data_IF_150896028007
#
_entry.id   IF_150896028007
#
_cell.length_a   1.000
_cell.length_b   1.000
_cell.length_c   1.000
_cell.angle_alpha   90.00
_cell.angle_beta   90.00
_cell.angle_gamma   90.00
#
_symmetry.space_group_name_H-M   'P 1'
#
loop_
_entity.id
_entity.type
_entity.pdbx_description
1 polymer ?
#
# COMPACT_ATOMS: atom_id res chain seq x y z
N UNK A 1 10.95 3.62 -7.20
CA UNK A 1 11.07 4.62 -8.94
C UNK A 1 10.63 5.96 -8.46
N UNK A 2 10.90 6.92 -8.05
CA UNK A 2 10.46 8.36 -8.15
C UNK A 2 9.73 8.83 -9.21
N UNK A 3 8.66 9.55 -9.70
CA UNK A 3 8.50 10.25 -10.45
C UNK A 3 9.22 11.34 -11.01
N UNK A 4 9.40 12.21 -12.08
CA UNK A 4 10.55 13.30 -12.10
C UNK A 4 10.00 14.44 -11.40
N UNK A 5 9.15 14.08 -10.57
CA UNK A 5 8.80 15.26 -9.39
C UNK A 5 9.27 15.03 -8.53
N UNK A 6 9.74 13.87 -7.98
CA UNK A 6 10.61 13.54 -6.81
C UNK A 6 9.22 13.23 -5.48
N UNK A 7 7.88 13.17 -6.29
CA UNK A 7 6.50 12.46 -5.55
C UNK A 7 6.04 11.50 -5.36
N UNK A 8 7.03 10.35 -4.29
CA UNK A 8 6.85 8.53 -3.97
C UNK A 8 5.17 8.65 -3.95
N UNK A 9 4.30 9.64 -3.57
CA UNK A 9 3.16 9.55 -2.90
C UNK A 9 2.40 9.77 -4.30
N UNK A 10 2.39 10.50 -5.63
CA UNK A 10 1.76 10.39 -6.51
C UNK A 10 1.94 9.19 -7.90
N UNK A 11 2.71 8.38 -7.52
CA UNK A 11 3.35 7.57 -7.85
C UNK A 11 2.76 6.58 -7.46
N UNK A 12 2.71 6.12 -5.92
CA UNK A 12 1.92 5.10 -5.49
C UNK A 12 0.48 5.35 -5.73
N UNK A 13 -0.31 6.17 -5.77
CA UNK A 13 -1.78 6.66 -6.26
C UNK A 13 -2.23 6.09 -7.62
N UNK A 14 -0.83 6.46 -8.55
CA UNK A 14 -1.06 6.12 -9.74
C UNK A 14 -1.00 4.54 -9.81
N UNK A 15 -0.10 4.02 -9.24
CA UNK A 15 -0.12 2.45 -9.88
C UNK A 15 -1.22 1.79 -8.67
N UNK A 16 -1.75 2.06 -7.86
CA UNK A 16 -2.78 1.46 -6.92
C UNK A 16 -4.08 1.77 -7.72
N UNK A 17 -4.10 2.52 -8.54
CA UNK A 17 -5.33 3.26 -9.81
C UNK A 17 -5.72 1.99 -10.52
N UNK A 18 -4.02 1.78 -11.07
CA UNK A 18 -3.77 1.06 -12.84
C UNK A 18 -3.76 -0.70 -12.46
N UNK A 19 -3.59 -0.74 -11.04
CA UNK A 19 -3.11 -2.26 -10.51
C UNK A 19 -4.20 -3.01 -9.44
N UNK A 20 -4.93 -1.52 -8.90
CA UNK A 20 -6.46 -2.55 -8.20
C UNK A 20 -7.51 -1.78 -8.26
N UNK A 21 -7.43 -1.05 -9.39
CA UNK A 21 -9.27 0.10 -9.54
C UNK A 21 -9.17 1.17 -8.93
N UNK A 22 -8.64 1.04 -7.46
CA UNK A 22 -8.60 2.03 -6.38
C UNK A 22 -8.78 3.44 -6.66
N UNK A 23 -9.53 4.46 -6.57
CA UNK A 23 -9.45 5.92 -6.75
C UNK A 23 -8.16 6.40 -5.65
N UNK A 24 -6.86 6.61 -5.53
CA UNK A 24 -6.17 6.83 -4.42
C UNK A 24 -5.54 8.40 -4.73
N UNK A 25 -6.09 9.21 -4.13
CA UNK A 25 -5.47 11.05 -4.13
C UNK A 25 -4.31 10.67 -2.79
N UNK A 26 -3.17 11.46 -3.12
CA UNK A 26 -2.11 11.31 -2.29
C UNK A 26 -2.38 12.05 -1.32
N UNK A 27 -3.41 12.57 -0.25
CA UNK A 27 -4.38 12.34 0.99
C UNK A 27 -4.42 11.30 1.44
N UNK A 28 -5.14 10.33 0.89
CA UNK A 28 -5.15 9.06 0.91
C UNK A 28 -4.66 8.15 1.67
N UNK A 29 -2.75 9.08 1.57
CA UNK A 29 -1.78 7.95 1.69
C UNK A 29 -1.17 8.30 3.06
N UNK A 30 -1.13 7.52 4.35
CA UNK A 30 -0.61 7.82 4.98
C UNK A 30 0.68 7.12 5.50
N UNK A 31 2.19 7.95 5.23
CA UNK A 31 3.29 7.32 5.54
C UNK A 31 3.87 6.53 6.67
N UNK A 32 3.89 5.13 6.64
CA UNK A 32 3.49 4.32 8.25
C UNK A 32 5.29 4.61 8.32
N UNK A 33 6.71 4.78 7.28
CA UNK A 33 7.87 4.57 7.57
C UNK A 33 8.11 5.89 8.25
N UNK A 34 7.57 6.82 7.51
CA UNK A 34 8.17 8.58 8.25
C UNK A 34 7.32 8.93 10.00
N UNK A 35 6.12 8.31 9.93
CA UNK A 35 5.80 7.69 11.09
C UNK A 35 6.40 7.41 12.07
N UNK A 36 6.48 5.91 12.09
CA UNK A 36 7.67 5.18 12.62
C UNK A 36 8.80 5.80 13.28
N UNK A 37 9.56 6.45 12.29
CA UNK A 37 10.71 6.87 12.58
C UNK A 37 10.83 8.69 12.20
N UNK A 38 9.70 9.05 13.11
CA UNK A 38 9.16 10.40 13.46
C UNK A 38 10.16 11.19 14.74
N UNK A 39 10.72 10.42 15.41
CA UNK A 39 11.84 10.54 16.70
C UNK A 39 13.69 9.98 16.46
N UNK A 40 13.46 9.61 14.97
CA UNK A 40 14.81 9.22 14.02
C UNK A 40 15.93 10.51 13.84
N UNK A 41 16.74 10.61 14.35
CA UNK A 41 17.86 11.84 13.94
C UNK A 41 18.99 11.46 13.51
N UNK A 42 18.95 10.08 12.57
CA UNK A 42 19.67 9.59 11.76
C UNK A 42 19.82 10.42 10.18
N UNK A 43 21.07 11.49 10.60
CA UNK A 43 21.27 12.15 9.54
C UNK A 43 21.89 11.06 8.45
N UNK A 44 21.24 11.78 7.28
CA UNK A 44 21.84 11.09 5.73
C UNK A 44 20.75 9.88 5.07
N UNK A 45 19.58 9.15 6.59
CA UNK A 45 19.00 8.27 5.90
C UNK A 45 17.86 8.52 5.88
N UNK A 46 16.96 8.36 4.73
CA UNK A 46 15.79 8.15 4.33
C UNK A 46 14.69 7.23 5.63
N UNK A 47 13.61 8.03 5.26
CA UNK A 47 12.22 7.77 6.37
C UNK A 47 11.86 6.10 6.18
N UNK A 48 12.58 5.10 5.70
CA UNK A 48 12.11 4.47 4.94
C UNK A 48 12.57 2.66 5.06
N UNK A 49 12.09 1.76 4.58
CA UNK A 49 12.79 0.15 4.81
C UNK A 49 13.87 -0.13 3.84
N UNK A 50 14.34 -0.38 4.43
CA UNK A 50 15.76 -0.96 3.32
C UNK A 50 15.91 -2.34 3.06
N UNK A 51 15.85 -2.92 1.89
CA UNK A 51 15.16 -4.30 1.89
C UNK A 51 16.69 -5.30 1.93
N UNK A 52 18.00 -4.71 2.05
CA UNK A 52 19.27 -5.42 2.40
C UNK A 52 20.29 -3.86 2.38
N UNK A 53 20.37 -3.59 3.56
CA UNK A 53 21.14 -2.35 3.93
C UNK A 53 23.23 -2.18 3.76
N UNK A 54 22.97 -3.74 3.47
CA UNK A 54 24.79 -4.10 3.26
C UNK A 54 24.97 -4.44 2.21
N UNK A 55 23.90 -4.55 0.98
CA UNK A 55 23.74 -4.41 -0.43
C UNK A 55 23.71 -3.51 -1.25
N UNK A 56 22.51 -2.95 -0.87
CA UNK A 56 22.07 -1.86 -1.51
C UNK A 56 21.71 -0.39 -1.13
N UNK A 57 21.60 0.14 -1.58
CA UNK A 57 21.07 1.98 -1.10
C UNK A 57 19.72 2.17 -1.77
N UNK A 58 18.47 0.84 -2.16
CA UNK A 58 17.79 1.07 -2.15
C UNK A 58 16.72 1.13 -1.20
N UNK A 59 15.50 2.23 -0.55
CA UNK A 59 14.56 2.08 0.05
C UNK A 59 13.10 2.03 -0.54
N UNK A 60 12.42 1.63 0.34
CA UNK A 60 11.11 1.82 0.18
C UNK A 60 10.50 2.29 1.18
N UNK A 61 9.65 3.44 1.00
CA UNK A 61 8.65 3.75 2.14
C UNK A 61 7.04 3.07 1.75
N UNK A 62 7.13 2.81 3.03
CA UNK A 62 5.46 1.93 2.96
C UNK A 62 4.27 2.71 3.19
N UNK A 63 3.19 2.69 2.96
CA UNK A 63 2.41 4.14 2.98
C UNK A 63 0.69 3.08 3.35
N UNK A 64 -0.16 3.46 4.01
CA UNK A 64 -1.16 2.69 4.77
C UNK A 64 -2.01 3.37 3.82
N UNK A 65 -3.14 3.09 2.83
CA UNK A 65 -4.29 3.28 2.14
C UNK A 65 -5.35 2.43 3.15
N UNK A 66 -6.67 3.01 3.45
CA UNK A 66 -7.33 2.95 3.78
C UNK A 66 -8.99 3.17 3.02
N UNK A 67 -9.74 1.90 2.84
CA UNK A 67 -10.91 2.45 2.07
C UNK A 67 -11.96 1.21 2.40
N UNK A 68 -12.82 2.07 2.03
CA UNK A 68 -13.98 1.13 2.68
C UNK A 68 -15.35 0.71 1.75
N UNK A 69 -15.23 -0.15 1.13
CA UNK A 69 -15.89 -0.59 0.39
C UNK A 69 -17.09 -1.92 0.64
N UNK A 70 -18.06 -1.67 -0.07
CA UNK A 70 -19.27 -2.68 -0.26
C UNK A 70 -19.07 -3.71 -0.65
N UNK A 71 -19.79 -4.71 -0.12
CA UNK A 71 -19.54 -6.34 -0.64
C UNK A 71 -19.16 -6.34 -2.29
N UNK A 72 -20.40 -5.72 -3.02
CA UNK A 72 -20.09 -6.15 -4.65
C UNK A 72 -18.74 -5.59 -4.90
N UNK A 73 -18.09 -4.57 -4.39
CA UNK A 73 -16.91 -3.87 -5.22
C UNK A 73 -16.06 -4.87 -4.53
N UNK A 74 -15.81 -5.63 -3.37
CA UNK A 74 -14.73 -6.72 -2.48
C UNK A 74 -15.08 -7.54 -3.53
N UNK A 75 -16.10 -7.94 -3.94
CA UNK A 75 -16.16 -9.47 -5.06
C UNK A 75 -15.88 -8.68 -6.31
N UNK A 76 -16.23 -7.71 -6.83
CA UNK A 76 -15.70 -7.34 -8.49
C UNK A 76 -14.02 -7.09 -8.15
N UNK A 77 -13.79 -6.98 -7.25
CA UNK A 77 -11.80 -6.87 -6.95
C UNK A 77 -11.41 -8.07 -6.89
N UNK A 78 -12.20 -9.26 -6.99
CA UNK A 78 -11.26 -10.59 -6.49
C UNK A 78 -11.17 -10.84 -7.66
N UNK A 79 -9.64 -11.27 -7.73
CA UNK A 79 -9.06 -12.39 -8.86
C UNK A 79 -9.29 -11.75 -10.27
N UNK A 80 -8.90 -10.27 -10.37
CA UNK A 80 -8.94 -9.78 -11.40
C UNK A 80 -7.33 -9.27 -11.66
N UNK A 81 -6.88 -9.85 -12.65
CA UNK A 81 -5.55 -9.88 -13.44
C UNK A 81 -5.67 -8.02 -14.06
N UNK A 82 -4.92 -7.51 -12.77
CA UNK A 82 -4.64 -5.83 -13.00
C UNK A 82 -3.20 -5.69 -12.88
N UNK A 83 -3.00 -5.29 -13.88
CA UNK A 83 -1.71 -4.89 -14.63
C UNK A 83 -1.48 -4.67 -16.23
N UNK A 84 -0.61 -3.81 -16.67
CA UNK A 84 -0.34 -3.45 -18.08
C UNK A 84 0.16 -4.76 -18.46
N UNK A 85 -1.15 -5.70 -19.06
CA UNK A 85 -0.40 -7.11 -19.78
C UNK A 85 0.27 -6.92 -21.26
N UNK A 86 0.11 -5.77 -21.69
CA UNK A 86 0.66 -4.99 -22.80
C UNK A 86 2.77 -4.56 -22.76
N UNK A 87 2.77 -4.32 -21.20
CA UNK A 87 4.40 -3.84 -20.92
C UNK A 87 4.86 -5.39 -19.98
N UNK A 88 4.26 -6.23 -20.51
CA UNK A 88 4.79 -7.65 -19.55
C UNK A 88 4.22 -8.14 -18.46
N UNK A 89 3.70 -7.75 -17.70
CA UNK A 89 3.34 -7.69 -15.95
C UNK A 89 2.28 -8.22 -15.69
N UNK A 90 2.64 -9.75 -15.23
CA UNK A 90 1.57 -10.22 -14.86
C UNK A 90 1.10 -10.17 -13.30
N UNK A 91 0.44 -9.07 -13.14
CA UNK A 91 -0.18 -9.12 -11.69
C UNK A 91 -1.68 -9.79 -11.23
N UNK A 92 -1.75 -10.09 -10.49
CA UNK A 92 -3.37 -10.04 -9.82
C UNK A 92 -3.34 -9.94 -9.08
N UNK A 93 -4.72 -9.44 -8.39
CA UNK A 93 -5.20 -9.11 -6.90
C UNK A 93 -5.67 -10.19 -5.95
N UNK A 94 -5.01 -10.28 -5.19
CA UNK A 94 -5.52 -11.17 -4.21
C UNK A 94 -6.08 -10.42 -2.60
N UNK A 95 -7.25 -10.92 -2.14
CA UNK A 95 -7.80 -9.89 -1.20
C UNK A 95 -8.00 -11.36 -0.16
N UNK A 96 -7.13 -10.75 0.79
CA UNK A 96 -6.92 -11.68 2.30
C UNK A 96 -7.43 -11.16 3.42
N UNK A 97 -8.06 -11.79 4.30
CA UNK A 97 -8.19 -11.52 5.67
C UNK A 97 -6.43 -10.48 6.25
N UNK A 98 -6.98 -9.57 6.82
CA UNK A 98 -5.48 -9.08 7.35
C UNK A 98 -4.73 -9.89 8.57
N UNK A 99 -5.60 -10.71 9.29
CA UNK A 99 -5.31 -11.34 10.17
C UNK A 99 -4.26 -12.58 9.22
N UNK A 100 -4.41 -13.07 8.09
CA UNK A 100 -3.87 -14.24 7.44
C UNK A 100 -2.62 -13.27 6.64
N UNK A 101 -2.40 -11.84 6.51
CA UNK A 101 -1.26 -11.49 5.46
C UNK A 101 -0.19 -12.03 5.47
N UNK A 102 0.46 -12.47 6.99
CA UNK A 102 1.46 -12.29 7.68
C UNK A 102 1.76 -14.02 6.87
N UNK A 103 0.97 -14.83 6.92
CA UNK A 103 0.88 -16.50 6.22
C UNK A 103 0.84 -15.75 4.24
N UNK A 104 -0.06 -15.69 3.82
CA UNK A 104 -0.36 -15.35 2.13
C UNK A 104 0.94 -14.69 2.33
N UNK A 105 1.56 -13.72 2.57
CA UNK A 105 2.67 -12.69 2.43
C UNK A 105 3.86 -13.46 2.92
N UNK A 106 3.95 -14.33 3.48
CA UNK A 106 5.27 -14.94 3.97
C UNK A 106 6.77 -15.07 3.38
N UNK A 107 6.55 -14.46 1.98
CA UNK A 107 7.74 -14.80 1.15
C UNK A 107 8.10 -13.49 0.44
N UNK A 108 7.26 -12.01 0.99
CA UNK A 108 7.45 -10.99 0.24
C UNK A 108 8.04 -10.07 1.56
N UNK A 109 9.25 -9.32 1.31
CA UNK A 109 9.83 -8.60 2.18
C UNK A 109 8.91 -7.09 2.87
N UNK A 110 8.47 -6.69 1.76
CA UNK A 110 7.72 -5.44 1.85
C UNK A 110 6.38 -6.01 2.26
N UNK A 111 5.65 -6.82 2.26
CA UNK A 111 4.34 -6.94 2.98
C UNK A 111 4.40 -7.53 4.53
N UNK A 112 5.51 -8.15 4.52
CA UNK A 112 5.76 -8.17 6.44
C UNK A 112 6.43 -7.25 6.60
N UNK A 113 7.29 -6.26 6.36
CA UNK A 113 7.39 -5.04 6.76
C UNK A 113 6.47 -4.18 6.77
N UNK A 114 5.19 -3.68 5.99
CA UNK A 114 4.28 -2.92 5.93
C UNK A 114 3.22 -3.51 7.38
N UNK A 115 3.18 -4.64 7.43
CA UNK A 115 2.20 -5.08 8.06
C UNK A 115 2.97 -5.58 9.46
N UNK A 116 4.10 -5.24 9.90
CA UNK A 116 5.02 -5.16 10.75
C UNK A 116 4.68 -3.53 11.54
N UNK A 117 5.29 -2.63 10.76
CA UNK A 117 4.94 -1.06 10.96
C UNK A 117 3.21 -0.84 11.28
N UNK A 118 2.11 -1.56 10.29
CA UNK A 118 0.94 -1.05 10.62
C UNK A 118 0.13 -2.00 12.11
N UNK A 119 0.99 -3.00 12.33
CA UNK A 119 0.96 -3.72 14.21
C UNK A 119 1.04 -2.72 15.01
N UNK A 120 2.49 -1.87 14.72
CA UNK A 120 3.28 -1.54 15.73
C UNK A 120 2.28 -0.04 15.75
N UNK A 121 2.26 0.44 14.73
CA UNK A 121 1.66 2.09 15.31
C UNK A 121 -0.02 1.57 15.32
N UNK A 122 -0.87 0.78 14.96
CA UNK A 122 -2.16 0.29 15.91
C UNK A 122 -1.83 0.55 17.13
N UNK A 123 -0.77 -0.32 17.74
CA UNK A 123 -1.18 -0.84 19.38
C UNK A 123 -0.59 0.82 19.66
N UNK A 124 0.01 1.65 19.14
CA UNK A 124 0.47 3.24 19.35
C UNK A 124 -0.65 3.93 19.51
N UNK A 125 -1.84 3.43 19.34
CA UNK A 125 -2.78 4.59 18.65
C UNK A 125 -2.19 5.29 18.11
N UNK A 126 -1.64 5.43 17.08
CA UNK A 126 -1.19 6.37 16.01
C UNK A 126 -1.66 6.39 14.37
N UNK A 127 -2.40 5.29 14.57
CA UNK A 127 -2.76 4.86 12.96
C UNK A 127 -4.64 5.68 13.01
N UNK A 128 -4.99 6.21 12.03
CA UNK A 128 -6.22 7.04 11.84
C UNK A 128 -7.48 6.07 11.72
N UNK A 129 -8.33 5.83 12.55
CA UNK A 129 -9.75 5.64 12.14
C UNK A 129 -10.05 4.61 10.54
N UNK A 130 -11.02 3.81 10.40
CA UNK A 130 -11.40 3.55 9.45
C UNK A 130 -12.42 4.43 8.56
N UNK A 131 -12.26 4.73 7.15
CA UNK A 131 -12.81 5.84 6.85
C UNK A 131 -14.57 5.54 7.39
N UNK A 132 -15.42 6.03 7.32
CA UNK A 132 -16.68 6.46 6.79
C UNK A 132 -17.21 5.97 5.99
N UNK A 133 -16.66 7.17 4.92
CA UNK A 133 -17.43 7.45 3.27
C UNK A 133 -16.99 5.92 2.54
N UNK A 134 -17.74 5.25 1.93
CA UNK A 134 -17.69 3.95 1.51
C UNK A 134 -17.06 4.62 -0.18
N UNK A 135 -16.02 3.91 -0.63
CA UNK A 135 -15.62 4.25 -1.95
C UNK A 135 -16.48 3.97 -3.06
N UNK A 136 -16.70 4.78 -4.15
CA UNK A 136 -17.80 4.66 -5.38
C UNK A 136 -17.74 2.95 -5.97
N UNK A 137 -18.63 2.86 -6.33
CA UNK A 137 -18.63 1.27 -7.01
C UNK A 137 -18.18 1.78 -8.32
N UNK A 138 -17.02 0.59 -9.24
CA UNK A 138 -17.03 1.15 -10.13
C UNK A 138 -18.34 1.34 -11.38
N UNK A 139 -18.68 1.61 -12.37
CA UNK A 139 -19.45 1.14 -13.32
C UNK A 139 -19.82 0.13 -13.90
N UNK A 140 -19.29 -0.97 -13.96
CA UNK A 140 -19.27 -2.15 -14.45
C UNK A 140 -19.17 -3.30 -13.41
N UNK A 141 -19.78 -2.63 -12.01
CA UNK A 141 -20.30 -3.45 -10.77
C UNK A 141 -21.81 -3.78 -11.30
N UNK A 142 -22.25 -5.43 -12.24
CA UNK A 142 -23.28 -5.73 -12.82
C UNK A 142 -24.33 -5.85 -11.50
N UNK A 143 -25.54 -5.47 -11.27
CA UNK A 143 -26.66 -5.82 -10.14
C UNK A 143 -26.83 -7.41 -9.84
#
# INVERSE_FOLDING_TARGET
>A
MLDGSGSLTGKAAKEIKEEAHLHVTPTDLLNMSALALEDDDAEHLQQAMYPSPGACDEFIPLFLCQKRLTRRHIEWLRGRATGLRSEGENISLSLVPLERLWKEGARDGKALAALALYEGLKREGRLPDMPAEVETEPGDVCD
#
